data_IF_652159486567
#
_entry.id   IF_652159486567
#
_cell.length_a   1.000
_cell.length_b   1.000
_cell.length_c   1.000
_cell.angle_alpha   90.00
_cell.angle_beta   90.00
_cell.angle_gamma   90.00
#
_symmetry.space_group_name_H-M   'P 1'
#
loop_
_entity.id
_entity.type
_entity.pdbx_description
1 polymer ?
#
# COMPACT_ATOMS: atom_id res chain seq x y z
N UNK A 1 -19.58 -14.57 -11.12
CA UNK A 1 -19.92 -15.62 -10.56
C UNK A 1 -19.75 -16.92 -11.20
N UNK A 2 -20.67 -17.02 -12.29
CA UNK A 2 -21.03 -18.33 -12.63
C UNK A 2 -20.07 -18.35 -13.88
N UNK A 3 -19.66 -17.43 -14.42
CA UNK A 3 -18.43 -17.81 -15.63
C UNK A 3 -17.25 -17.89 -14.71
N UNK A 4 -16.92 -18.29 -13.46
CA UNK A 4 -16.05 -18.64 -12.29
C UNK A 4 -16.45 -19.92 -12.04
N UNK A 5 -17.88 -20.34 -12.56
CA UNK A 5 -17.64 -22.04 -12.21
C UNK A 5 -18.50 -21.85 -10.13
N UNK A 6 -18.95 -21.03 -9.73
CA UNK A 6 -19.43 -21.30 -8.65
C UNK A 6 -20.81 -21.56 -8.71
N UNK A 7 -21.69 -22.28 -8.34
CA UNK A 7 -23.22 -23.34 -8.52
C UNK A 7 -24.29 -22.35 -7.73
N UNK A 8 -25.23 -22.47 -8.58
CA UNK A 8 -26.12 -21.82 -8.82
C UNK A 8 -26.90 -21.36 -6.94
N UNK A 9 -26.37 -22.28 -6.07
CA UNK A 9 -27.42 -22.37 -4.74
C UNK A 9 -26.28 -21.36 -4.09
N UNK A 10 -24.81 -21.67 -4.03
CA UNK A 10 -24.01 -20.63 -3.57
C UNK A 10 -23.52 -19.04 -3.96
N UNK A 11 -24.30 -18.92 -5.60
CA UNK A 11 -24.51 -17.57 -6.06
C UNK A 11 -25.95 -17.42 -5.82
N UNK A 12 -27.04 -18.25 -5.63
CA UNK A 12 -27.89 -17.25 -4.50
C UNK A 12 -28.14 -16.84 -3.45
N UNK A 13 -27.13 -17.58 -2.37
CA UNK A 13 -26.94 -17.35 -1.07
C UNK A 13 -26.46 -16.05 -0.88
N UNK A 14 -25.18 -15.43 -1.48
CA UNK A 14 -24.66 -14.35 -1.78
C UNK A 14 -25.01 -13.41 -2.21
N UNK A 15 -26.38 -13.74 -3.60
CA UNK A 15 -27.21 -12.66 -3.93
C UNK A 15 -27.91 -12.34 -2.54
N UNK A 16 -28.20 -13.11 -1.74
CA UNK A 16 -29.42 -12.91 -0.67
C UNK A 16 -28.64 -12.23 0.50
N UNK A 17 -27.13 -12.42 0.46
CA UNK A 17 -26.54 -11.89 1.51
C UNK A 17 -26.11 -10.47 1.06
N UNK A 18 -26.27 -9.76 -0.06
CA UNK A 18 -26.34 -8.77 -0.89
C UNK A 18 -27.82 -7.63 -1.00
N UNK A 19 -28.60 -8.45 -0.95
CA UNK A 19 -29.95 -7.53 -1.43
C UNK A 19 -30.17 -7.11 -0.09
N UNK A 20 -31.12 -6.37 -0.09
CA UNK A 20 -32.11 -5.73 1.17
C UNK A 20 -31.48 -5.11 2.50
N UNK A 21 -30.09 -4.94 2.08
CA UNK A 21 -29.20 -4.44 3.26
C UNK A 21 -29.41 -3.27 3.68
N UNK A 22 -29.86 -2.61 4.66
CA UNK A 22 -29.60 -1.65 5.80
C UNK A 22 -28.36 -0.84 6.14
N UNK A 23 -28.12 0.22 6.69
CA UNK A 23 -27.19 0.57 7.53
C UNK A 23 -27.57 1.73 8.47
N UNK A 24 -27.17 2.15 9.56
CA UNK A 24 -27.17 3.02 10.53
C UNK A 24 -26.16 3.40 11.01
N UNK A 25 -25.75 4.77 11.68
CA UNK A 25 -24.84 5.13 12.26
C UNK A 25 -25.20 4.83 13.95
N UNK A 26 -24.20 4.53 15.00
CA UNK A 26 -24.24 4.46 16.47
C UNK A 26 -23.41 5.20 17.11
N UNK A 27 -23.69 6.26 17.99
CA UNK A 27 -22.64 6.98 18.32
C UNK A 27 -22.94 6.93 20.30
N UNK A 28 -22.18 6.83 20.93
CA UNK A 28 -22.82 6.80 22.15
C UNK A 28 -24.30 6.25 22.67
N UNK A 29 -24.52 5.05 22.19
CA UNK A 29 -25.74 4.70 22.04
C UNK A 29 -27.26 5.24 21.59
N UNK A 30 -26.83 6.49 21.03
CA UNK A 30 -27.77 7.25 19.73
C UNK A 30 -27.32 6.58 18.46
N UNK A 31 -28.32 6.59 17.93
CA UNK A 31 -28.46 5.73 16.20
C UNK A 31 -29.35 7.10 15.37
N UNK A 32 -29.04 6.91 14.29
CA UNK A 32 -29.50 7.75 13.42
C UNK A 32 -30.96 6.72 12.49
N UNK A 33 -31.29 7.17 11.68
CA UNK A 33 -32.48 6.20 10.93
C UNK A 33 -31.78 5.45 9.68
N UNK A 34 -32.65 4.47 9.65
CA UNK A 34 -32.50 3.37 8.68
C UNK A 34 -31.85 4.16 7.61
N UNK A 35 -30.68 3.67 6.37
CA UNK A 35 -30.95 3.93 4.98
C UNK A 35 -30.30 2.62 4.84
N UNK A 36 -31.45 2.56 3.31
CA UNK A 36 -31.01 1.15 2.93
C UNK A 36 -29.18 0.87 1.84
N UNK A 37 -28.75 -0.23 2.11
CA UNK A 37 -27.73 -0.35 1.20
C UNK A 37 -27.56 -0.87 -0.52
N UNK A 38 -27.95 -0.17 -1.50
CA UNK A 38 -28.07 -0.64 -2.59
C UNK A 38 -27.21 -1.08 -3.68
N UNK A 39 -25.61 -0.80 -2.85
CA UNK A 39 -24.07 -1.52 -3.72
C UNK A 39 -23.13 -1.24 -2.42
N UNK A 40 -21.81 -2.19 -3.32
CA UNK A 40 -20.76 -2.55 -2.55
C UNK A 40 -20.91 -3.97 -1.39
N UNK A 41 -20.03 -4.39 -0.76
CA UNK A 41 -20.02 -5.32 -0.04
C UNK A 41 -20.15 -4.93 1.59
N UNK A 42 -20.07 -5.42 2.47
CA UNK A 42 -20.30 -5.29 4.35
C UNK A 42 -18.85 -4.98 4.37
N UNK A 43 -18.18 -3.82 4.86
CA UNK A 43 -17.12 -3.85 5.41
C UNK A 43 -16.71 -4.42 6.72
N UNK A 44 -15.78 -5.01 6.49
CA UNK A 44 -15.46 -5.94 8.14
C UNK A 44 -16.23 -7.12 7.74
N UNK A 45 -16.61 -7.47 6.52
CA UNK A 45 -16.79 -9.24 6.33
C UNK A 45 -15.50 -10.21 5.91
N UNK A 46 -15.96 -11.07 6.20
CA UNK A 46 -14.59 -12.02 5.29
C UNK A 46 -14.90 -12.09 4.32
N UNK A 47 -16.11 -12.39 3.51
CA UNK A 47 -15.84 -12.46 1.93
C UNK A 47 -15.89 -10.96 1.16
N UNK A 48 -16.31 -9.66 1.79
CA UNK A 48 -16.30 -8.77 1.43
C UNK A 48 -15.14 -8.35 -0.05
N UNK A 49 -13.78 -8.77 0.43
CA UNK A 49 -12.84 -8.90 0.09
C UNK A 49 -12.42 -9.55 -1.73
N UNK A 50 -12.70 -11.17 -1.00
CA UNK A 50 -13.30 -12.18 -1.80
C UNK A 50 -14.08 -11.83 -3.66
N UNK A 51 -15.36 -11.07 -3.12
CA UNK A 51 -16.17 -10.59 -3.72
C UNK A 51 -15.85 -9.53 -4.46
N UNK A 52 -14.79 -8.39 -4.04
CA UNK A 52 -14.41 -6.93 -4.71
C UNK A 52 -13.19 -7.65 -5.79
N UNK A 53 -12.83 -8.41 -5.06
CA UNK A 53 -11.89 -9.27 -6.21
C UNK A 53 -12.12 -9.98 -7.39
N UNK A 54 -13.32 -10.64 -7.15
CA UNK A 54 -14.05 -11.11 -7.98
C UNK A 54 -14.73 -9.65 -9.25
N UNK A 55 -15.25 -9.03 -8.67
CA UNK A 55 -15.55 -7.77 -9.40
C UNK A 55 -14.44 -7.30 -10.33
N UNK A 56 -13.35 -6.99 -9.79
CA UNK A 56 -12.30 -6.24 -10.54
C UNK A 56 -11.83 -6.97 -11.60
N UNK A 57 -12.12 -8.61 -11.48
CA UNK A 57 -10.78 -9.39 -11.91
C UNK A 57 -10.56 -9.12 -13.73
N UNK A 58 -12.09 -8.33 -14.56
CA UNK A 58 -11.86 -8.17 -15.81
C UNK A 58 -11.23 -6.73 -15.92
N UNK A 59 -10.37 -6.08 -15.07
CA UNK A 59 -9.87 -4.21 -15.23
C UNK A 59 -9.15 -4.58 -16.27
N UNK A 60 -8.39 -5.40 -16.38
CA UNK A 60 -7.29 -6.07 -17.54
C UNK A 60 -7.65 -5.93 -18.96
N UNK A 61 -9.23 -6.59 -18.83
CA UNK A 61 -9.41 -7.12 -20.26
C UNK A 61 -9.21 -5.64 -21.45
N UNK A 62 -8.32 -6.04 -22.52
CA UNK A 62 -7.76 -5.21 -23.39
C UNK A 62 -7.12 -4.39 -23.08
N UNK A 63 -6.71 -4.43 -21.98
CA UNK A 63 -5.37 -3.43 -21.40
C UNK A 63 -4.14 -4.11 -21.92
N UNK A 64 -2.94 -3.36 -23.15
CA UNK A 64 -2.07 -3.60 -23.80
C UNK A 64 -0.41 -3.60 -22.38
N UNK A 65 -0.59 -2.64 -22.22
CA UNK A 65 0.17 -2.79 -20.57
C UNK A 65 -0.02 -3.67 -19.68
N UNK A 66 1.00 -3.42 -18.29
CA UNK A 66 0.98 -4.36 -17.32
C UNK A 66 -0.01 -3.97 -16.25
N UNK A 67 -1.00 -4.23 -15.94
CA UNK A 67 -1.63 -3.99 -14.82
C UNK A 67 -1.54 -4.71 -13.93
N UNK A 68 -1.27 -3.89 -12.52
CA UNK A 68 -0.98 -4.54 -11.12
C UNK A 68 -1.95 -4.64 -10.34
N UNK A 69 -2.86 -5.45 -9.67
CA UNK A 69 -3.87 -4.92 -8.62
C UNK A 69 -3.70 -5.23 -7.50
N UNK A 70 -3.90 -4.35 -6.44
CA UNK A 70 -4.00 -4.71 -4.99
C UNK A 70 -5.27 -4.09 -4.16
N UNK A 71 -6.47 -5.08 -3.91
CA UNK A 71 -7.69 -4.53 -3.36
C UNK A 71 -7.98 -3.10 -4.40
N UNK A 72 -8.78 -2.18 -4.40
CA UNK A 72 -8.70 -0.98 -4.85
C UNK A 72 -7.73 -0.19 -5.81
N UNK A 73 -6.58 -0.30 -5.06
CA UNK A 73 -5.14 0.10 -5.51
C UNK A 73 -4.68 -0.50 -6.75
N UNK A 74 -4.56 -0.04 -8.19
CA UNK A 74 -4.36 -0.06 -9.21
C UNK A 74 -3.15 0.77 -10.04
N UNK A 75 -2.22 -0.28 -10.35
CA UNK A 75 -1.10 0.36 -11.33
C UNK A 75 -0.82 0.16 -12.85
N UNK A 76 -0.85 0.75 -13.57
CA UNK A 76 -0.86 0.82 -14.96
C UNK A 76 0.89 0.89 -15.29
N UNK A 77 1.61 0.10 -15.54
CA UNK A 77 2.95 0.06 -16.27
C UNK A 77 2.99 -0.13 -17.79
N UNK A 78 3.58 0.74 -18.42
CA UNK A 78 4.31 0.74 -19.78
C UNK A 78 5.28 1.32 -20.23
N UNK A 79 6.09 0.62 -21.30
CA UNK A 79 7.27 1.72 -22.08
C UNK A 79 6.86 2.33 -22.87
N UNK A 80 7.60 3.74 -22.62
CA UNK A 80 7.38 4.92 -23.41
C UNK A 80 8.43 5.85 -23.85
N UNK A 81 9.14 4.77 -24.75
CA UNK A 81 10.17 5.60 -25.31
C UNK A 81 9.93 6.02 -26.59
N UNK A 82 8.93 5.61 -27.45
CA UNK A 82 8.51 6.05 -28.60
C UNK A 82 7.13 6.69 -28.63
N UNK A 83 6.49 7.56 -30.20
CA UNK A 83 5.30 7.79 -29.54
C UNK A 83 4.20 6.88 -29.53
N UNK A 84 4.47 5.55 -30.41
CA UNK A 84 3.15 4.73 -30.40
C UNK A 84 3.10 3.94 -28.93
N UNK A 85 4.20 4.01 -28.39
CA UNK A 85 4.30 3.50 -26.99
C UNK A 85 3.57 4.61 -26.07
N UNK A 86 3.67 5.50 -25.68
CA UNK A 86 3.35 6.78 -24.98
C UNK A 86 1.81 6.76 -25.46
N UNK A 87 1.19 6.75 -26.64
CA UNK A 87 0.16 6.40 -27.22
C UNK A 87 -0.56 4.95 -26.78
N UNK A 88 -0.23 4.12 -26.69
CA UNK A 88 -0.77 3.05 -26.19
C UNK A 88 -0.96 2.63 -24.37
N UNK A 89 -0.31 3.39 -23.58
CA UNK A 89 -0.72 3.56 -22.76
C UNK A 89 -2.00 5.39 -22.24
N UNK A 90 -2.03 5.95 -23.23
CA UNK A 90 -2.83 6.62 -22.88
C UNK A 90 -4.60 6.03 -23.21
N UNK A 91 -3.92 4.96 -24.54
CA UNK A 91 -5.20 4.50 -24.55
C UNK A 91 -5.57 3.17 -23.85
N UNK A 92 -4.67 2.78 -23.09
CA UNK A 92 -5.19 1.60 -21.59
C UNK A 92 -5.64 2.55 -20.68
N UNK A 93 -5.44 3.74 -20.38
CA UNK A 93 -5.67 4.87 -19.76
C UNK A 93 -7.41 5.08 -19.91
N UNK A 94 -7.72 5.28 -21.16
CA UNK A 94 -9.07 5.36 -21.46
C UNK A 94 -10.00 3.92 -21.93
N UNK A 95 -9.40 2.45 -21.78
CA UNK A 95 -10.14 1.87 -21.71
C UNK A 95 -10.37 1.21 -20.16
N UNK A 96 -9.32 1.81 -19.35
CA UNK A 96 -10.04 1.64 -17.82
C UNK A 96 -10.73 2.44 -17.59
N UNK A 97 -11.22 3.72 -17.64
CA UNK A 97 -12.18 5.00 -17.58
C UNK A 97 -13.50 4.32 -18.39
N UNK A 98 -13.11 3.69 -19.51
CA UNK A 98 -14.18 3.08 -19.76
C UNK A 98 -15.03 1.89 -18.89
N UNK A 99 -14.11 0.77 -18.39
CA UNK A 99 -13.96 -0.21 -18.06
C UNK A 99 -15.21 0.16 -16.91
N UNK A 100 -14.38 1.25 -15.79
CA UNK A 100 -14.76 2.10 -14.83
C UNK A 100 -16.65 2.57 -15.26
N UNK A 101 -16.80 3.51 -15.64
CA UNK A 101 -18.41 4.03 -16.11
C UNK A 101 -19.42 2.77 -16.63
N UNK A 102 -18.64 1.47 -17.34
CA UNK A 102 -19.30 0.34 -17.44
C UNK A 102 -19.94 -0.12 -16.44
N UNK A 103 -18.93 -0.35 -15.26
CA UNK A 103 -19.21 -1.24 -13.97
C UNK A 103 -19.32 -0.12 -12.46
N UNK A 104 -19.83 0.83 -13.49
CA UNK A 104 -20.34 1.98 -11.91
C UNK A 104 -19.74 2.55 -10.70
N UNK A 105 -18.35 2.21 -10.99
CA UNK A 105 -17.35 2.74 -10.57
C UNK A 105 -16.15 4.11 -10.82
N UNK A 106 -15.38 4.47 -9.68
CA UNK A 106 -15.00 5.72 -10.47
C UNK A 106 -13.11 5.58 -9.55
N UNK A 107 -12.68 5.98 -10.53
CA UNK A 107 -11.25 6.35 -10.14
C UNK A 107 -10.99 8.03 -9.31
N UNK A 108 -10.09 7.49 -8.12
CA UNK A 108 -10.30 8.93 -7.45
C UNK A 108 -8.31 9.89 -8.43
N UNK A 109 -9.06 9.99 -9.20
CA UNK A 109 -8.30 10.83 -10.54
C UNK A 109 -7.09 11.72 -9.88
N UNK A 110 -7.39 12.44 -8.59
CA UNK A 110 -6.54 13.70 -7.72
C UNK A 110 -5.78 12.62 -7.08
N UNK A 111 -5.78 11.31 -6.54
CA UNK A 111 -5.02 10.42 -6.23
C UNK A 111 -4.32 9.63 -7.38
N UNK A 112 -4.57 9.54 -8.78
CA UNK A 112 -3.31 9.01 -9.37
C UNK A 112 -2.86 9.45 -10.05
N UNK A 113 -1.55 9.62 -9.83
CA UNK A 113 0.03 10.41 -10.15
C UNK A 113 0.30 9.34 -11.86
N UNK A 114 1.03 10.22 -12.34
CA UNK A 114 2.35 9.22 -13.10
C UNK A 114 3.54 9.71 -12.59
N UNK A 115 4.30 8.40 -12.34
CA UNK A 115 5.40 8.62 -12.10
C UNK A 115 6.28 7.49 -12.93
N UNK A 116 7.05 8.61 -13.87
CA UNK A 116 8.46 8.46 -15.12
C UNK A 116 9.33 8.25 -14.80
N UNK A 117 9.48 6.54 -15.06
CA UNK A 117 10.98 6.28 -15.00
C UNK A 117 11.69 6.15 -16.21
N UNK A 118 13.00 6.09 -16.13
CA UNK A 118 14.09 6.10 -16.89
C UNK A 118 14.77 7.72 -17.40
N UNK A 119 15.56 7.88 -17.39
CA UNK A 119 16.45 8.94 -17.81
C UNK A 119 16.29 9.82 -19.10
N UNK A 120 15.77 8.95 -20.36
CA UNK A 120 14.96 9.50 -21.81
C UNK A 120 13.43 9.91 -21.47
N UNK A 121 13.17 9.87 -20.63
CA UNK A 121 11.49 10.21 -20.31
C UNK A 121 11.31 11.51 -20.22
N UNK A 122 10.68 11.94 -21.48
CA UNK A 122 10.23 12.92 -21.81
C UNK A 122 9.02 13.65 -20.96
N UNK A 123 8.43 13.25 -19.86
CA UNK A 123 7.32 13.13 -18.75
C UNK A 123 6.28 13.90 -19.58
N UNK A 124 5.70 12.76 -20.37
CA UNK A 124 4.58 13.53 -21.51
C UNK A 124 3.31 13.30 -20.65
N UNK A 125 2.16 14.60 -20.72
CA UNK A 125 1.23 14.43 -19.37
C UNK A 125 0.33 13.05 -20.08
N UNK A 126 -0.45 12.70 -19.21
CA UNK A 126 -1.46 11.56 -19.35
C UNK A 126 -3.00 12.19 -18.96
N UNK A 127 -4.04 11.40 -19.12
CA UNK A 127 -5.40 12.22 -19.07
C UNK A 127 -6.06 10.76 -18.97
N UNK A 128 -6.74 10.79 -17.67
CA UNK A 128 -7.88 9.92 -17.65
C UNK A 128 -9.72 10.96 -17.33
N UNK A 129 -10.35 9.90 -17.74
CA UNK A 129 -11.89 10.73 -17.70
C UNK A 129 -12.06 12.95 -18.06
N UNK A 130 -11.32 12.89 -18.88
CA UNK A 130 -11.03 14.34 -19.53
C UNK A 130 -9.90 15.34 -18.37
N UNK A 131 -9.35 14.84 -17.12
CA UNK A 131 -8.62 15.54 -16.29
C UNK A 131 -7.33 14.32 -16.51
N UNK A 132 -6.06 15.77 -16.73
CA UNK A 132 -4.61 15.49 -16.54
C UNK A 132 -4.18 14.92 -14.98
N UNK A 133 -3.56 13.69 -15.37
CA UNK A 133 -3.07 12.94 -14.29
C UNK A 133 -1.72 14.14 -13.86
N UNK A 134 -1.49 14.24 -12.44
CA UNK A 134 -0.25 14.94 -11.89
C UNK A 134 0.23 14.32 -11.83
N UNK A 135 1.88 14.43 -12.27
CA UNK A 135 3.04 13.55 -12.57
C UNK A 135 4.03 13.73 -10.76
N UNK A 136 4.39 13.02 -10.71
CA UNK A 136 5.11 12.49 -8.81
C UNK A 136 6.50 12.15 -9.41
N UNK A 137 7.67 12.48 -8.40
CA UNK A 137 8.69 12.22 -8.35
C UNK A 137 9.03 11.03 -7.30
N UNK A 138 8.17 10.36 -6.30
CA UNK A 138 7.84 9.33 -5.72
C UNK A 138 6.77 9.30 -5.09
N UNK A 139 6.02 7.61 -5.29
CA UNK A 139 4.89 7.53 -4.97
C UNK A 139 5.22 6.25 -4.08
N UNK A 140 4.19 6.22 -3.33
CA UNK A 140 3.92 4.86 -2.16
C UNK A 140 3.33 3.48 -2.67
N UNK A 141 3.56 3.32 -2.79
CA UNK A 141 2.97 1.42 -3.29
C UNK A 141 3.44 0.82 -2.36
N UNK A 142 2.08 0.07 -1.78
CA UNK A 142 1.98 -0.56 -1.04
C UNK A 142 2.71 -0.71 0.68
N UNK A 143 3.29 0.71 0.75
CA UNK A 143 3.60 0.98 2.34
C UNK A 143 5.00 1.40 1.86
N UNK A 144 5.68 1.08 0.52
CA UNK A 144 6.98 1.59 0.36
C UNK A 144 7.18 2.45 -1.12
N UNK A 145 8.01 3.28 -0.05
CA UNK A 145 8.26 4.65 -0.84
C UNK A 145 9.34 4.47 -2.28
N UNK A 146 8.40 4.40 -3.87
CA UNK A 146 9.31 4.53 -4.39
C UNK A 146 9.49 5.91 -5.92
N UNK A 147 11.10 6.40 -5.59
CA UNK A 147 11.55 6.93 -6.06
C UNK A 147 11.63 7.17 -7.43
N UNK A 148 11.65 8.41 -8.72
CA UNK A 148 11.84 8.03 -10.03
C UNK A 148 12.95 7.69 -10.80
N UNK A 149 14.12 7.46 -9.75
CA UNK A 149 15.07 7.53 -9.79
C UNK A 149 15.08 5.63 -9.33
N UNK A 150 14.33 5.10 -8.20
CA UNK A 150 14.39 3.65 -7.87
C UNK A 150 15.67 4.06 -6.70
N UNK A 151 15.84 4.96 -6.21
CA UNK A 151 16.49 5.09 -4.85
C UNK A 151 15.91 4.89 -3.65
N UNK A 152 16.15 3.77 -3.05
CA UNK A 152 15.71 3.62 -1.96
C UNK A 152 16.31 4.39 -0.68
N UNK A 153 16.77 5.19 -0.86
CA UNK A 153 16.95 6.38 0.21
C UNK A 153 15.94 7.08 0.87
N UNK A 154 14.78 7.50 0.55
CA UNK A 154 13.55 7.65 1.13
C UNK A 154 13.34 7.32 1.55
N UNK A 155 13.08 5.76 1.25
CA UNK A 155 11.99 4.77 1.86
C UNK A 155 13.40 4.28 3.12
N UNK A 156 14.64 4.54 3.46
CA UNK A 156 15.41 4.17 3.90
C UNK A 156 14.93 5.12 5.30
N UNK A 157 15.09 6.29 5.05
CA UNK A 157 14.63 7.72 5.70
C UNK A 157 13.48 7.65 6.47
N UNK A 158 12.01 6.78 5.86
CA UNK A 158 11.05 6.61 6.20
C UNK A 158 10.60 5.92 7.39
N UNK A 159 11.52 4.40 6.66
CA UNK A 159 11.64 3.31 7.76
C UNK A 159 12.28 3.61 8.89
N UNK A 160 13.81 4.12 8.93
CA UNK A 160 14.39 4.80 10.31
C UNK A 160 13.41 5.48 10.81
N UNK A 161 12.96 7.04 10.16
CA UNK A 161 12.29 7.34 10.94
C UNK A 161 10.44 7.26 11.91
N UNK A 162 10.29 5.94 11.17
CA UNK A 162 9.27 4.95 12.20
C UNK A 162 9.98 4.17 13.00
N UNK A 163 10.33 3.72 12.87
CA UNK A 163 11.20 2.84 13.60
C UNK A 163 12.00 3.57 14.85
N UNK A 164 12.15 4.90 14.71
CA UNK A 164 13.17 5.73 15.72
C UNK A 164 11.66 6.19 16.56
N UNK A 165 10.69 6.54 15.99
CA UNK A 165 9.36 7.43 16.97
C UNK A 165 9.04 6.59 17.89
N UNK A 166 8.87 5.20 17.19
CA UNK A 166 8.42 3.80 18.41
C UNK A 166 9.69 3.35 19.51
N UNK A 167 10.25 3.62 18.99
CA UNK A 167 11.30 3.30 19.80
C UNK A 167 11.97 4.44 20.95
N UNK A 168 11.34 5.41 20.32
CA UNK A 168 10.98 6.75 21.25
C UNK A 168 10.19 6.92 22.13
N UNK A 169 8.71 6.21 21.82
CA UNK A 169 7.95 5.72 22.68
C UNK A 169 8.30 4.83 23.51
N UNK A 170 9.09 3.70 23.09
CA UNK A 170 9.08 2.92 24.32
C UNK A 170 10.62 3.18 25.34
N UNK A 171 11.27 4.11 24.88
CA UNK A 171 12.14 4.64 25.81
C UNK A 171 11.37 5.25 26.73
N UNK A 172 10.18 5.91 26.31
CA UNK A 172 9.43 7.37 27.63
C UNK A 172 8.45 6.11 28.30
N UNK A 173 7.91 5.61 27.66
CA UNK A 173 7.04 4.91 28.20
C UNK A 173 7.14 3.69 29.36
N UNK A 174 8.25 2.79 29.05
CA UNK A 174 8.74 1.61 29.49
C UNK A 174 9.56 1.65 30.74
N UNK A 175 9.30 1.48 31.85
CA UNK A 175 10.29 2.08 32.66
C UNK A 175 11.74 0.79 32.78
N UNK A 176 11.22 -0.01 32.79
CA UNK A 176 12.16 -1.12 32.76
C UNK A 176 13.28 -0.90 31.54
N UNK A 177 14.39 -1.85 32.03
CA UNK A 177 15.42 -1.83 30.80
C UNK A 177 16.03 -3.38 30.89
N UNK A 178 15.50 -4.59 31.32
CA UNK A 178 15.58 -5.38 31.57
C UNK A 178 15.86 -6.15 29.88
N UNK A 179 16.95 -6.92 29.29
CA UNK A 179 16.95 -7.98 27.94
C UNK A 179 15.57 -8.34 27.55
N UNK A 180 14.64 -9.15 28.56
CA UNK A 180 13.79 -9.53 28.55
C UNK A 180 12.38 -8.80 28.02
N UNK A 181 12.28 -7.61 28.16
CA UNK A 181 11.50 -6.11 28.14
C UNK A 181 11.72 -5.67 26.86
N UNK A 182 12.95 -5.25 26.49
CA UNK A 182 13.33 -4.19 25.43
C UNK A 182 13.64 -5.04 24.31
N UNK A 183 14.23 -6.27 24.57
CA UNK A 183 14.58 -7.09 22.99
C UNK A 183 12.51 -7.43 22.11
N UNK A 184 11.98 -8.11 22.99
CA UNK A 184 10.48 -8.60 22.79
C UNK A 184 10.06 -7.21 22.08
N UNK A 185 10.15 -6.17 22.94
CA UNK A 185 9.34 -5.12 22.31
C UNK A 185 9.73 -4.30 21.24
N UNK A 186 11.46 -4.37 20.86
CA UNK A 186 12.32 -4.15 19.61
C UNK A 186 11.84 -5.06 18.69
N UNK A 187 12.04 -6.28 18.75
CA UNK A 187 11.98 -7.15 17.57
C UNK A 187 10.11 -7.24 17.39
N UNK A 188 8.73 -6.89 17.94
CA UNK A 188 7.48 -6.93 17.92
C UNK A 188 6.81 -5.28 17.21
N UNK A 189 7.55 -4.20 17.77
CA UNK A 189 7.21 -2.88 17.55
C UNK A 189 8.04 -2.35 16.48
N UNK A 190 9.29 -2.27 16.59
CA UNK A 190 10.55 -1.64 16.36
C UNK A 190 10.65 -2.06 14.85
N UNK A 191 11.84 -3.08 15.18
CA UNK A 191 11.77 -4.07 13.93
C UNK A 191 10.97 -4.27 12.37
N UNK A 192 9.66 -4.32 12.33
CA UNK A 192 9.03 -4.74 11.72
C UNK A 192 8.60 -3.34 10.94
N UNK A 193 9.02 -2.13 10.81
CA UNK A 193 9.26 -1.10 10.34
C UNK A 193 10.29 -1.21 9.70
N UNK A 194 11.38 -1.10 9.84
CA UNK A 194 12.86 -1.30 9.12
C UNK A 194 12.60 -2.89 8.29
N UNK A 195 11.98 -4.08 8.20
CA UNK A 195 12.05 -4.83 7.46
C UNK A 195 10.90 -5.12 6.66
N UNK A 196 9.69 -4.41 6.71
CA UNK A 196 8.71 -4.36 5.78
C UNK A 196 9.08 -3.99 4.87
N UNK A 197 8.39 -5.39 3.51
CA UNK A 197 8.51 -5.55 2.03
C UNK A 197 10.01 -5.32 1.72
N UNK A 198 11.25 -5.75 2.86
CA UNK A 198 12.91 -5.12 2.34
C UNK A 198 13.02 -6.38 1.22
N UNK A 199 12.91 -7.12 0.96
CA UNK A 199 12.89 -7.94 -0.23
C UNK A 199 13.09 -7.30 -1.29
N UNK A 200 12.24 -5.96 -1.54
CA UNK A 200 12.07 -4.89 -2.43
C UNK A 200 12.90 -3.68 -2.37
N UNK A 201 13.31 -3.31 -1.68
CA UNK A 201 13.63 -1.69 -1.12
C UNK A 201 14.96 -1.82 -0.71
N UNK A 202 15.72 -3.33 -0.31
CA UNK A 202 17.15 -3.41 0.61
C UNK A 202 17.96 -2.40 -0.16
N UNK A 203 18.75 -1.45 1.28
CA UNK A 203 19.24 -0.30 1.46
C UNK A 203 20.51 -0.53 0.00
N UNK A 204 21.02 -0.17 -1.36
CA UNK A 204 22.25 -0.55 -1.41
C UNK A 204 23.23 0.70 -0.99
N UNK A 205 23.16 1.79 -0.56
CA UNK A 205 24.28 2.22 0.00
C UNK A 205 24.62 2.14 1.28
N UNK A 206 26.09 2.41 1.78
CA UNK A 206 26.44 2.01 2.89
C UNK A 206 26.16 3.23 3.64
N UNK A 207 25.59 4.55 3.73
CA UNK A 207 24.96 5.89 4.21
C UNK A 207 23.24 5.53 4.94
N UNK A 208 22.73 4.28 3.72
CA UNK A 208 21.63 4.30 4.25
C UNK A 208 21.81 2.76 5.39
N UNK A 209 22.20 1.88 4.94
CA UNK A 209 22.75 0.66 5.53
C UNK A 209 22.82 0.71 7.37
N UNK A 210 23.64 2.40 7.23
CA UNK A 210 24.25 2.46 8.80
C UNK A 210 23.18 3.56 9.40
N UNK A 211 22.34 3.91 8.71
CA UNK A 211 21.19 4.73 9.33
C UNK A 211 20.29 3.81 10.03
N UNK A 212 19.79 2.88 9.20
CA UNK A 212 18.39 1.85 9.66
C UNK A 212 19.44 1.48 10.52
N UNK A 213 20.83 0.58 10.70
CA UNK A 213 21.68 0.05 11.88
C UNK A 213 21.46 0.39 12.92
N UNK A 214 21.96 2.60 13.11
CA UNK A 214 21.81 3.26 14.06
C UNK A 214 20.61 2.93 14.38
N UNK A 215 19.20 2.61 14.18
CA UNK A 215 18.21 2.31 15.04
C UNK A 215 17.99 0.75 16.41
N UNK A 216 18.52 0.06 15.88
CA UNK A 216 19.40 -1.00 16.31
C UNK A 216 20.08 -0.69 17.53
N UNK A 217 21.34 -0.06 17.16
CA UNK A 217 22.51 0.56 17.82
C UNK A 217 22.10 1.04 18.77
N UNK A 218 20.88 2.36 18.89
CA UNK A 218 20.33 2.46 19.86
C UNK A 218 19.28 1.72 20.54
N UNK A 219 18.76 0.80 20.04
CA UNK A 219 17.83 -0.28 20.75
C UNK A 219 18.90 -0.77 21.84
N UNK A 220 19.96 -1.40 21.34
CA UNK A 220 20.64 -1.81 22.38
C UNK A 220 21.20 -1.29 23.62
N UNK A 221 21.28 0.29 23.07
CA UNK A 221 21.93 0.78 24.33
C UNK A 221 20.71 0.93 25.15
N UNK A 222 19.90 0.71 25.29
CA UNK A 222 18.36 0.70 26.47
C UNK A 222 18.63 0.04 27.45
N UNK A 223 19.08 -1.05 26.62
CA UNK A 223 19.29 -2.51 27.66
C UNK A 223 20.46 -2.10 28.80
N UNK A 224 19.87 -2.81 29.81
CA UNK A 224 20.58 -2.86 31.61
C UNK A 224 22.01 -3.38 31.31
N UNK A 225 23.03 -3.11 30.84
CA UNK A 225 24.23 -3.55 31.74
C UNK A 225 25.06 -3.58 29.85
N UNK A 226 24.07 -3.37 29.17
CA UNK A 226 25.07 -2.84 27.93
C UNK A 226 25.42 -1.58 27.14
N UNK A 227 25.41 -0.36 27.86
CA UNK A 227 25.31 0.68 27.88
C UNK A 227 27.16 1.00 27.28
N UNK A 228 27.76 0.32 27.69
CA UNK A 228 29.28 1.09 27.92
C UNK A 228 30.18 -0.13 27.15
N UNK A 229 29.34 -1.42 26.52
CA UNK A 229 29.90 -2.51 25.43
C UNK A 229 30.05 -1.83 24.15
N UNK A 230 30.79 -2.50 23.36
CA UNK A 230 31.11 -2.06 21.79
C UNK A 230 29.69 -2.78 21.43
N UNK A 231 29.60 -2.48 19.99
CA UNK A 231 27.95 -2.39 19.00
C UNK A 231 28.59 -4.38 19.44
N UNK A 232 29.47 -4.38 18.73
CA UNK A 232 29.42 -5.61 18.15
C UNK A 232 29.26 -7.09 19.76
N UNK A 233 29.47 -6.69 21.21
CA UNK A 233 29.64 -6.98 22.10
C UNK A 233 28.17 -7.21 22.01
N UNK A 234 27.53 -5.88 21.85
CA UNK A 234 25.85 -5.60 22.55
C UNK A 234 24.60 -6.51 21.44
N UNK A 235 25.81 -7.27 20.22
CA UNK A 235 25.08 -8.20 19.53
C UNK A 235 25.29 -9.80 20.02
N UNK A 236 25.65 -10.16 21.18
CA UNK A 236 25.55 -11.77 21.79
C UNK A 236 24.79 -11.98 22.77
#
# INVERSE_FOLDING_TARGET
>A
MIKYGIDRTTVRWIHNWLSDRTQRVVINGFTSDWKTVSSGVPQGSVLGPLLFNIFINDLDEGVEGTLIKFADDTKLGGVANTREEKERIQNDLDKLEQWAETNRMTFNREKCKVLHLGKKNDNIQYRMGGIYLSSSTCEKDLGVLVDHRLNMSQQCDAAAKKANTILGCIKKGIESRSREVIVPLYSSLVRPHLEYCVQFWAPQFKKDIDKLEQVQRRATKMVSGLQTMSYEERLK
#
